data_IF_310184739937
#
_entry.id   IF_310184739937
#
_cell.length_a   1.000
_cell.length_b   1.000
_cell.length_c   1.000
_cell.angle_alpha   90.00
_cell.angle_beta   90.00
_cell.angle_gamma   90.00
#
_symmetry.space_group_name_H-M   'P 1'
#
loop_
_entity.id
_entity.type
_entity.pdbx_description
1 polymer ?
#
# COMPACT_ATOMS: atom_id res chain seq x y z
N UNK A 1 15.39 -10.90 -3.48
CA UNK A 1 13.77 -11.75 -3.33
C UNK A 1 12.73 -11.12 -4.61
N UNK A 2 11.86 -11.84 -5.06
CA UNK A 2 10.97 -11.91 -6.02
C UNK A 2 9.86 -10.75 -5.83
N UNK A 3 9.77 -10.00 -6.18
CA UNK A 3 8.23 -8.83 -5.42
C UNK A 3 7.18 -8.70 -6.92
N UNK A 4 6.16 -8.80 -6.44
CA UNK A 4 4.48 -7.77 -7.35
C UNK A 4 4.53 -6.95 -6.15
N UNK A 5 3.88 -5.81 -6.84
CA UNK A 5 3.58 -4.75 -5.63
C UNK A 5 2.34 -4.16 -6.26
N UNK A 6 1.23 -4.47 -5.91
CA UNK A 6 -0.24 -4.16 -6.11
C UNK A 6 -0.17 -2.89 -5.13
N UNK A 7 -0.72 -2.00 -5.75
CA UNK A 7 -0.72 -0.40 -5.80
C UNK A 7 -1.98 0.41 -5.89
N UNK A 8 -1.94 1.74 -5.57
CA UNK A 8 -2.82 2.71 -5.72
C UNK A 8 -2.30 4.22 -5.87
N UNK A 9 -1.36 4.67 -6.57
CA UNK A 9 -0.61 5.38 -6.21
C UNK A 9 -1.01 6.58 -6.55
N UNK A 10 -0.53 7.67 -5.64
CA UNK A 10 -1.30 9.27 -6.11
C UNK A 10 0.04 10.73 -6.40
N UNK A 11 1.37 9.95 -6.91
CA UNK A 11 2.27 10.75 -6.56
C UNK A 11 1.76 11.70 -7.88
N UNK A 12 2.38 13.03 -7.80
CA UNK A 12 1.71 14.25 -8.62
C UNK A 12 0.18 14.50 -9.09
N UNK A 13 -0.34 14.09 -8.44
CA UNK A 13 -1.80 14.10 -8.40
C UNK A 13 -2.40 14.87 -7.16
N UNK A 14 -2.87 16.01 -7.54
CA UNK A 14 -3.23 16.93 -6.03
C UNK A 14 -4.23 16.39 -5.09
N UNK A 15 -4.17 16.49 -3.76
CA UNK A 15 -4.61 15.40 -2.79
C UNK A 15 -4.52 14.21 -2.47
N UNK A 16 -4.10 13.53 -3.96
CA UNK A 16 -3.38 12.20 -3.35
C UNK A 16 -2.46 11.41 -2.63
N UNK A 17 -2.56 10.58 -1.79
CA UNK A 17 -1.54 9.98 -1.28
C UNK A 17 -0.10 9.76 -2.26
N UNK A 18 0.67 9.69 -1.20
CA UNK A 18 2.23 9.50 -2.55
C UNK A 18 2.92 8.58 -2.11
N UNK A 19 2.49 7.26 -1.00
CA UNK A 19 3.28 6.49 0.08
C UNK A 19 3.56 5.38 -1.24
N UNK A 20 2.38 4.61 -1.87
CA UNK A 20 3.12 4.05 -2.94
C UNK A 20 4.07 4.02 -3.58
N UNK A 21 3.64 5.52 -4.58
CA UNK A 21 5.32 6.48 -5.36
C UNK A 21 6.54 5.89 -4.36
N UNK A 22 6.90 6.41 -3.00
CA UNK A 22 7.58 6.04 -2.01
C UNK A 22 8.48 4.16 -1.68
N UNK A 23 7.14 3.18 -1.45
CA UNK A 23 7.50 2.21 -1.63
C UNK A 23 8.02 1.68 -2.87
N UNK A 24 7.15 2.28 -4.14
CA UNK A 24 7.97 1.55 -5.13
C UNK A 24 9.37 2.14 -5.25
N UNK A 25 9.38 3.32 -4.81
CA UNK A 25 11.06 3.90 -5.30
C UNK A 25 12.19 2.91 -4.21
N UNK A 26 11.86 2.52 -3.27
CA UNK A 26 12.45 2.08 -2.09
C UNK A 26 12.41 0.78 -3.01
N UNK A 27 11.73 -0.27 -3.73
CA UNK A 27 11.92 -1.22 -3.77
C UNK A 27 12.84 -1.67 -5.60
N UNK A 28 12.73 -0.18 -6.27
CA UNK A 28 13.51 0.00 -7.38
C UNK A 28 14.69 0.68 -6.93
N UNK A 29 15.09 1.14 -5.99
CA UNK A 29 16.45 1.12 -5.29
C UNK A 29 17.30 -0.13 -4.78
N UNK A 30 16.37 -0.81 -4.01
CA UNK A 30 17.07 -1.80 -3.36
C UNK A 30 17.66 -3.31 -4.41
N UNK A 31 18.62 -2.96 -4.50
CA UNK A 31 19.59 -3.93 -5.49
C UNK A 31 18.74 -5.80 -5.21
N UNK A 32 18.66 -5.81 -3.68
CA UNK A 32 17.98 -6.66 -3.07
C UNK A 32 16.70 -7.72 -3.45
N UNK A 33 15.88 -6.46 -4.03
CA UNK A 33 14.47 -6.50 -4.52
C UNK A 33 14.47 -7.08 -6.06
N UNK A 34 14.12 -7.81 -7.04
CA UNK A 34 13.34 -7.89 -8.17
C UNK A 34 12.05 -7.47 -8.33
N UNK A 35 11.90 -6.71 -8.48
CA UNK A 35 10.24 -5.98 -9.04
C UNK A 35 10.02 -6.53 -10.27
N UNK A 36 9.07 -8.17 -9.97
CA UNK A 36 8.65 -9.01 -11.19
C UNK A 36 7.39 -7.54 -12.04
N UNK A 37 6.39 -6.85 -11.10
CA UNK A 37 5.87 -6.39 -11.90
C UNK A 37 4.91 -5.22 -10.78
N UNK A 38 4.51 -3.88 -11.43
CA UNK A 38 3.53 -3.13 -10.63
C UNK A 38 2.09 -3.80 -11.60
N UNK A 39 1.15 -3.54 -10.05
CA UNK A 39 -0.17 -3.90 -10.46
C UNK A 39 -0.85 -2.37 -9.98
N UNK A 40 -1.81 -1.93 -10.40
CA UNK A 40 -2.70 -0.76 -10.23
C UNK A 40 -4.15 -1.24 -9.69
N UNK A 41 -4.40 -0.87 -8.34
CA UNK A 41 -5.95 -1.09 -8.12
C UNK A 41 -6.63 0.20 -7.84
N UNK A 42 -8.10 0.64 -8.08
CA UNK A 42 -8.51 1.64 -7.73
C UNK A 42 -8.65 1.63 -6.04
N UNK A 43 -7.97 2.95 -5.70
CA UNK A 43 -7.81 3.72 -4.52
C UNK A 43 -7.95 5.21 -4.22
N UNK A 44 -6.41 5.22 -3.50
CA UNK A 44 -6.16 6.89 -3.42
C UNK A 44 -6.58 7.71 -4.47
N UNK A 45 -6.33 7.09 -5.69
CA UNK A 45 -6.89 7.24 -7.30
C UNK A 45 -7.55 6.59 -7.92
N UNK A 46 -8.41 7.04 -8.82
CA UNK A 46 -9.35 5.96 -9.87
C UNK A 46 -8.07 5.25 -10.75
N UNK A 47 -8.14 3.99 -10.76
CA UNK A 47 -7.25 3.03 -11.10
C UNK A 47 -6.49 3.34 -12.70
N UNK A 48 -6.94 4.10 -13.36
CA UNK A 48 -6.35 4.62 -15.00
C UNK A 48 -5.61 5.72 -14.22
N UNK A 49 -5.76 6.58 -13.57
CA UNK A 49 -4.84 7.27 -12.77
C UNK A 49 -2.99 6.84 -12.50
N UNK A 50 -3.71 5.88 -11.16
CA UNK A 50 -2.58 5.54 -10.63
C UNK A 50 -1.82 4.67 -11.70
N UNK A 51 -2.61 3.95 -12.61
CA UNK A 51 -1.42 3.30 -13.58
C UNK A 51 -0.84 4.35 -14.72
N UNK A 52 -1.28 5.62 -14.77
CA UNK A 52 -0.21 6.29 -15.64
C UNK A 52 0.44 6.93 -14.32
N UNK A 53 -0.16 7.02 -13.38
CA UNK A 53 0.93 7.50 -12.10
C UNK A 53 2.93 6.40 -12.20
N UNK A 54 1.93 5.41 -11.92
CA UNK A 54 2.97 4.06 -12.07
C UNK A 54 3.74 3.81 -13.77
N UNK A 55 3.55 4.05 -14.48
CA UNK A 55 3.60 3.98 -15.82
C UNK A 55 4.79 5.27 -16.13
N UNK A 56 4.25 6.73 -15.60
CA UNK A 56 5.19 7.43 -15.14
C UNK A 56 6.80 7.51 -14.48
N UNK A 57 6.40 6.88 -13.43
CA UNK A 57 7.74 6.33 -12.45
C UNK A 57 8.55 5.41 -13.42
N UNK A 58 8.32 4.75 -13.85
CA UNK A 58 9.24 3.41 -14.34
C UNK A 58 9.70 3.96 -15.67
N UNK A 59 9.00 5.15 -16.23
CA UNK A 59 9.35 5.84 -17.59
C UNK A 59 10.72 6.70 -17.56
N UNK A 60 10.12 7.67 -15.89
CA UNK A 60 11.29 8.27 -15.79
C UNK A 60 12.64 7.96 -15.64
N UNK A 61 12.56 6.57 -14.78
CA UNK A 61 13.58 5.68 -14.32
C UNK A 61 14.25 5.19 -15.44
N UNK A 62 13.61 5.12 -16.47
CA UNK A 62 14.77 4.03 -17.44
C UNK A 62 14.15 2.62 -16.97
N UNK A 63 13.49 2.07 -16.30
CA UNK A 63 13.35 0.48 -15.73
C UNK A 63 12.93 -0.32 -16.64
N UNK A 64 13.58 -1.47 -16.88
CA UNK A 64 12.13 -2.53 -17.87
C UNK A 64 10.85 -3.01 -17.03
N UNK A 65 10.23 -2.51 -15.89
CA UNK A 65 9.12 -3.16 -15.12
C UNK A 65 8.10 -2.93 -15.88
N UNK A 66 7.30 -4.17 -15.72
CA UNK A 66 5.92 -3.91 -16.08
C UNK A 66 4.60 -3.11 -15.64
N UNK A 67 3.76 -2.87 -15.89
CA UNK A 67 2.82 -1.95 -15.41
C UNK A 67 1.18 -2.82 -15.33
N UNK A 68 0.64 -3.16 -14.69
CA UNK A 68 -0.52 -4.11 -14.79
C UNK A 68 -1.75 -3.03 -14.16
N UNK A 69 -2.87 -3.02 -15.38
CA UNK A 69 -3.82 -2.06 -14.90
C UNK A 69 -4.79 -3.36 -14.61
N UNK A 70 -5.50 -3.02 -12.96
CA UNK A 70 -6.19 -3.96 -12.78
C UNK A 70 -7.78 -3.19 -12.20
N UNK A 71 -8.62 -3.32 -11.25
CA UNK A 71 -10.10 -3.44 -10.61
C UNK A 71 -9.93 -2.05 -10.07
N UNK A 72 -11.65 -1.13 -11.38
CA UNK A 72 -11.70 0.02 -11.16
C UNK A 72 -12.44 0.23 -10.21
N UNK A 73 -13.10 -1.10 -9.30
CA UNK A 73 -13.88 -0.86 -8.14
C UNK A 73 -13.69 -2.05 -7.19
N UNK A 74 -14.28 -1.80 -6.13
CA UNK A 74 -14.51 -2.64 -5.12
C UNK A 74 -15.54 -3.84 -5.97
N UNK A 75 -15.34 -5.41 -4.91
CA UNK A 75 -16.03 -6.26 -5.33
C UNK A 75 -17.91 -5.42 -5.19
N UNK A 76 -18.19 -5.07 -3.63
CA UNK A 76 -18.94 -4.98 -3.73
C UNK A 76 -19.67 -3.26 -2.88
N UNK A 77 -18.71 -3.10 -2.07
CA UNK A 77 -18.58 -1.27 -1.68
C UNK A 77 -18.75 -0.03 -2.95
N UNK A 78 -19.58 0.71 -2.70
CA UNK A 78 -20.01 1.64 -3.51
C UNK A 78 -18.95 2.60 -3.67
N UNK A 79 -18.21 2.86 -4.98
CA UNK A 79 -17.26 3.78 -5.21
C UNK A 79 -17.32 5.64 -4.89
N UNK A 80 -18.88 6.08 -4.87
CA UNK A 80 -19.09 7.18 -4.97
C UNK A 80 -18.95 7.91 -4.30
N UNK A 81 -18.85 7.61 -2.60
CA UNK A 81 -18.91 8.49 -1.95
C UNK A 81 -17.35 8.20 -1.10
N UNK A 82 -16.44 7.33 -1.42
CA UNK A 82 -15.09 7.54 -1.76
C UNK A 82 -14.73 8.38 -2.60
N UNK A 83 -15.25 8.27 -3.42
CA UNK A 83 -14.50 9.35 -4.87
C UNK A 83 -14.59 10.87 -4.43
N UNK A 84 -16.07 11.17 -4.40
CA UNK A 84 -16.23 12.50 -3.70
C UNK A 84 -15.61 12.85 -2.43
N UNK A 85 -15.34 11.74 -1.32
CA UNK A 85 -13.79 12.60 -0.21
C UNK A 85 -12.70 12.76 -1.09
N UNK A 86 -12.22 11.06 -1.91
CA UNK A 86 -10.50 11.53 -2.15
C UNK A 86 -10.51 12.64 -3.19
N UNK A 87 -11.48 12.34 -4.06
CA UNK A 87 -11.08 13.44 -5.29
C UNK A 87 -11.44 15.16 -5.09
N UNK A 88 -12.01 15.26 -4.31
CA UNK A 88 -12.01 16.65 -3.77
C UNK A 88 -11.88 17.28 -2.86
N UNK A 89 -10.76 16.57 -2.10
CA UNK A 89 -10.71 16.68 -0.63
C UNK A 89 -9.72 17.91 -0.98
N UNK A 90 -8.59 17.99 -1.65
CA UNK A 90 -7.86 19.28 -2.21
C UNK A 90 -8.51 20.80 -2.36
N UNK A 91 -9.67 20.80 -3.16
CA UNK A 91 -10.26 21.54 -3.42
C UNK A 91 -11.24 22.62 -2.44
N UNK A 92 -11.62 21.15 -1.42
CA UNK A 92 -11.96 21.25 -0.17
C UNK A 92 -11.58 22.39 0.72
N UNK A 93 -9.68 21.80 0.91
CA UNK A 93 -9.06 22.65 1.94
C UNK A 93 -8.51 24.04 0.97
N UNK A 94 -8.92 24.47 -0.46
CA UNK A 94 -8.24 25.19 -1.09
C UNK A 94 -6.72 25.12 -1.45
N UNK A 95 -5.91 23.91 -1.42
CA UNK A 95 -4.82 23.76 -1.55
C UNK A 95 -3.72 23.54 -3.00
N UNK A 96 -5.03 23.07 -4.04
CA UNK A 96 -4.55 23.07 -4.85
C UNK A 96 -3.58 23.48 -5.71
N UNK A 97 -2.95 24.30 -5.85
CA UNK A 97 -1.81 25.40 -5.68
C UNK A 97 -0.63 24.84 -5.19
N UNK A 98 -0.63 24.00 -4.34
CA UNK A 98 0.84 23.32 -4.01
C UNK A 98 1.26 22.42 -4.58
N UNK A 99 0.06 22.32 -5.97
CA UNK A 99 0.61 21.23 -7.19
C UNK A 99 0.98 21.63 -8.53
N UNK A 100 1.10 23.21 -8.33
CA UNK A 100 1.12 23.94 -9.65
C UNK A 100 2.42 23.83 -10.44
N UNK A 101 3.37 23.71 -9.66
CA UNK A 101 5.06 22.98 -10.22
C UNK A 101 5.21 21.49 -10.33
N UNK A 102 4.37 21.14 -10.03
CA UNK A 102 4.05 19.17 -9.98
C UNK A 102 3.85 19.01 -11.49
N UNK A 103 4.98 17.74 -12.49
CA UNK A 103 4.67 17.07 -13.39
C UNK A 103 3.47 16.42 -13.05
N UNK A 104 2.11 16.51 -13.97
CA UNK A 104 1.31 15.86 -13.74
C UNK A 104 1.44 14.48 -14.92
N UNK A 105 1.15 13.08 -14.15
CA UNK A 105 1.53 12.26 -15.43
C UNK A 105 0.81 12.24 -16.32
N UNK A 106 1.06 11.46 -17.67
CA UNK A 106 0.40 11.42 -19.07
C UNK A 106 -0.81 10.88 -18.81
N UNK A 107 -1.94 11.28 -19.12
CA UNK A 107 -3.17 9.89 -19.13
C UNK A 107 -3.00 8.82 -20.05
N UNK A 108 -3.18 7.59 -19.58
CA UNK A 108 -3.07 6.64 -20.14
C UNK A 108 -4.71 5.93 -20.49
N UNK A 109 -5.49 6.26 -21.19
CA UNK A 109 -6.46 5.59 -21.41
C UNK A 109 -6.50 4.24 -22.21
N UNK A 110 -7.59 3.18 -21.57
CA UNK A 110 -7.74 1.78 -22.42
C UNK A 110 -6.91 0.90 -22.32
N UNK A 111 -6.31 0.73 -21.00
CA UNK A 111 -5.08 -0.28 -20.11
C UNK A 111 -6.52 -1.66 -20.11
N UNK A 112 -6.09 -2.57 -20.40
CA UNK A 112 -6.47 -3.88 -20.11
C UNK A 112 -7.09 -3.78 -18.17
N UNK A 113 -7.72 -4.64 -17.87
CA UNK A 113 -8.09 -4.82 -16.67
C UNK A 113 -7.68 -5.97 -16.13
N UNK A 114 -5.70 -6.57 -16.28
CA UNK A 114 -5.13 -8.13 -16.07
C UNK A 114 -4.43 -8.45 -15.24
N UNK A 115 -4.67 -7.33 -14.29
CA UNK A 115 -3.86 -7.05 -13.40
C UNK A 115 -3.64 -9.06 -12.36
N UNK A 116 -5.31 -9.21 -12.13
CA UNK A 116 -5.51 -10.10 -11.32
C UNK A 116 -5.10 -11.52 -11.94
N UNK A 117 -5.14 -11.44 -13.17
CA UNK A 117 -4.80 -12.69 -13.61
C UNK A 117 -2.96 -12.83 -13.89
N UNK A 118 -2.18 -11.35 -13.95
CA UNK A 118 -0.91 -11.48 -14.13
C UNK A 118 -0.29 -11.62 -12.71
N UNK A 119 -1.06 -11.27 -11.66
CA UNK A 119 -0.80 -11.61 -10.40
C UNK A 119 -0.74 -13.24 -9.93
N UNK A 120 -2.09 -13.69 -10.36
CA UNK A 120 -2.33 -15.69 -10.33
C UNK A 120 -1.38 -16.25 -11.02
N UNK A 121 -1.82 -15.75 -11.96
CA UNK A 121 -0.21 -16.30 -13.27
C UNK A 121 1.31 -16.26 -12.96
N UNK A 122 1.82 -15.11 -12.54
CA UNK A 122 3.24 -15.50 -12.28
C UNK A 122 3.35 -15.89 -11.09
N UNK A 123 2.29 -16.45 -9.90
CA UNK A 123 2.65 -17.00 -8.63
C UNK A 123 2.39 -18.12 -8.72
N UNK A 124 1.59 -18.52 -9.42
CA UNK A 124 1.30 -20.17 -9.96
C UNK A 124 2.43 -20.52 -10.63
N UNK A 125 2.89 -19.73 -11.44
CA UNK A 125 4.24 -20.79 -11.91
C UNK A 125 5.82 -20.79 -11.50
N UNK A 126 5.23 -19.89 -10.22
CA UNK A 126 6.78 -19.84 -9.41
C UNK A 126 6.40 -20.33 -8.15
N UNK A 127 6.49 -21.49 -7.45
CA UNK A 127 5.09 -21.41 -6.26
C UNK A 127 6.50 -21.58 -5.50
N UNK A 128 6.27 -20.89 -4.04
CA UNK A 128 7.16 -20.44 -3.21
C UNK A 128 7.87 -19.42 -3.73
N UNK A 129 8.26 -18.83 -4.55
CA UNK A 129 9.22 -17.53 -4.72
C UNK A 129 9.02 -16.39 -4.77
N UNK A 130 7.58 -16.04 -4.98
CA UNK A 130 7.10 -14.65 -5.09
C UNK A 130 6.48 -14.09 -3.61
N UNK A 131 7.19 -12.99 -3.34
CA UNK A 131 6.15 -12.34 -2.34
C UNK A 131 4.93 -11.04 -2.81
N UNK A 132 4.35 -10.86 -2.73
CA UNK A 132 3.07 -10.28 -3.07
C UNK A 132 3.12 -9.01 -1.99
N UNK A 133 3.19 -7.42 -2.48
CA UNK A 133 3.38 -6.78 -1.55
C UNK A 133 1.98 -6.09 -1.72
N UNK A 134 0.83 -5.97 -1.46
CA UNK A 134 -0.42 -5.16 -1.41
C UNK A 134 -0.54 -3.87 -0.44
N UNK A 135 -0.32 -2.64 -1.28
CA UNK A 135 -0.66 -1.35 -0.83
C UNK A 135 -2.04 -0.72 -1.06
N UNK A 136 -2.84 -0.94 -1.85
CA UNK A 136 -4.23 -0.63 -1.71
C UNK A 136 -5.05 -1.14 -1.60
N UNK A 137 -6.57 -1.15 -1.78
CA UNK A 137 -7.37 -2.22 -1.75
C UNK A 137 -7.40 -3.82 -2.02
N UNK A 138 -7.27 -4.71 -1.46
CA UNK A 138 -6.88 -6.21 -2.05
C UNK A 138 -7.87 -6.59 -2.51
N UNK A 139 -8.65 -5.81 -3.91
CA UNK A 139 -9.50 -6.20 -4.77
C UNK A 139 -8.71 -7.20 -5.56
N UNK A 140 -8.02 -6.91 -6.23
CA UNK A 140 -7.02 -7.21 -7.35
C UNK A 140 -6.84 -8.65 -6.91
N UNK A 141 -6.10 -8.64 -5.35
CA UNK A 141 -5.39 -9.96 -4.99
C UNK A 141 -6.78 -11.17 -4.22
N UNK A 142 -7.84 -10.67 -4.27
CA UNK A 142 -9.40 -11.36 -4.23
C UNK A 142 -9.75 -11.81 -5.09
N UNK A 143 -9.53 -11.41 -6.49
CA UNK A 143 -9.90 -11.56 -7.71
C UNK A 143 -8.81 -12.76 -7.90
N UNK A 144 -7.28 -12.75 -7.90
CA UNK A 144 -6.61 -13.30 -8.19
C UNK A 144 -6.82 -14.59 -7.29
N UNK A 145 -6.79 -14.49 -6.21
CA UNK A 145 -7.22 -15.51 -5.37
C UNK A 145 -8.78 -16.70 -5.53
N UNK A 146 -9.50 -15.82 -6.36
CA UNK A 146 -10.76 -16.86 -6.96
C UNK A 146 -10.55 -17.27 -8.31
N UNK A 147 -9.37 -16.85 -9.11
CA UNK A 147 -9.28 -17.08 -10.36
C UNK A 147 -8.18 -18.20 -10.29
N UNK A 148 -7.45 -17.72 -9.38
CA UNK A 148 -6.37 -18.72 -9.36
C UNK A 148 -6.31 -19.80 -8.00
N UNK A 149 -7.36 -20.42 -7.30
CA UNK A 149 -7.14 -21.18 -5.72
C UNK A 149 -5.95 -21.76 -5.54
N UNK A 150 -4.69 -21.95 -6.09
CA UNK A 150 -3.70 -22.46 -6.01
C UNK A 150 -3.07 -21.71 -5.49
N UNK A 151 -2.77 -20.64 -6.11
CA UNK A 151 -2.13 -19.19 -5.30
C UNK A 151 -2.35 -19.22 -3.98
N UNK A 152 -2.79 -19.85 -2.83
CA UNK A 152 -2.68 -19.85 -1.61
C UNK A 152 -1.68 -20.68 -0.92
N UNK A 153 -1.13 -21.90 -1.74
CA UNK A 153 -0.15 -22.69 -1.56
C UNK A 153 1.01 -22.19 -2.45
N UNK A 154 0.74 -21.26 -3.28
CA UNK A 154 2.09 -21.15 -4.45
C UNK A 154 2.25 -19.79 -3.87
N UNK A 155 2.02 -18.72 -3.36
CA UNK A 155 2.63 -17.29 -2.80
C UNK A 155 3.74 -17.65 -1.62
N UNK A 156 4.99 -16.93 -1.61
CA UNK A 156 5.54 -17.04 -0.63
C UNK A 156 5.14 -16.41 0.59
N UNK A 157 4.54 -15.28 0.19
CA UNK A 157 4.16 -14.69 1.52
C UNK A 157 3.06 -13.38 0.96
N UNK A 158 2.33 -13.15 1.68
CA UNK A 158 1.39 -11.74 0.95
C UNK A 158 1.90 -10.75 2.19
N UNK A 159 2.14 -9.46 2.09
CA UNK A 159 2.73 -8.45 2.74
C UNK A 159 1.54 -7.02 2.32
N UNK A 160 0.81 -6.78 3.51
CA UNK A 160 -0.37 -6.21 3.40
C UNK A 160 -0.13 -5.07 4.11
N UNK A 161 -0.29 -3.63 3.36
CA UNK A 161 -0.58 -2.67 4.20
C UNK A 161 -1.85 -2.12 4.15
N UNK A 162 -2.69 -2.39 5.38
CA UNK A 162 -4.07 -1.88 6.26
C UNK A 162 -4.38 -2.65 7.09
N UNK A 163 -5.65 -2.46 7.37
CA UNK A 163 -6.25 -2.67 8.71
C UNK A 163 -5.86 -1.71 9.97
N UNK A 164 -6.87 -1.72 10.72
CA UNK A 164 -6.83 -0.59 11.97
C UNK A 164 -7.29 -1.44 13.57
N UNK A 165 -6.87 -1.28 14.35
CA UNK A 165 -7.22 -2.16 15.99
C UNK A 165 -7.20 -0.91 16.87
N UNK A 166 -6.39 0.06 16.99
CA UNK A 166 -6.16 1.13 18.18
C UNK A 166 -5.89 2.20 17.97
N UNK A 167 -6.29 2.79 16.84
CA UNK A 167 -5.36 4.24 16.53
C UNK A 167 -6.54 4.82 16.57
N UNK A 168 -6.73 6.05 17.82
CA UNK A 168 -7.37 7.21 18.24
C UNK A 168 -8.24 7.79 16.62
N UNK A 169 -9.61 7.65 16.58
CA UNK A 169 -10.56 8.63 15.53
C UNK A 169 -10.55 7.73 14.38
N UNK A 170 -9.95 6.18 14.02
CA UNK A 170 -10.17 5.60 13.21
C UNK A 170 -10.35 4.19 13.64
N UNK A 171 -11.99 4.02 12.84
CA UNK A 171 -12.50 3.19 12.76
C UNK A 171 -12.32 1.43 12.02
N UNK A 172 -11.38 2.17 10.69
CA UNK A 172 -11.08 1.43 9.70
C UNK A 172 -10.21 2.16 9.24
N UNK A 173 -9.03 1.54 8.26
CA UNK A 173 -8.06 2.23 7.40
C UNK A 173 -8.98 2.64 6.14
N UNK A 174 -8.01 2.72 5.00
CA UNK A 174 -8.74 3.80 3.52
C UNK A 174 -8.61 2.04 3.01
N UNK A 175 -7.70 1.47 2.68
CA UNK A 175 -7.44 0.02 1.98
C UNK A 175 -8.59 -1.10 2.58
N UNK A 176 -9.00 -1.27 3.60
CA UNK A 176 -10.37 -2.13 4.15
C UNK A 176 -11.56 -1.44 3.96
N UNK A 177 -11.41 -0.43 4.06
CA UNK A 177 -12.62 0.95 3.98
C UNK A 177 -12.98 0.55 2.68
N UNK A 178 -12.20 0.62 1.47
CA UNK A 178 -12.72 0.55 0.08
C UNK A 178 -13.31 -0.43 0.12
N UNK A 179 -12.33 -1.53 0.44
CA UNK A 179 -13.01 -2.99 -0.59
C UNK A 179 -13.09 -4.15 1.08
N UNK A 180 -14.23 -3.99 1.85
CA UNK A 180 -14.26 -4.99 3.32
C UNK A 180 -14.32 -6.28 2.56
N UNK A 181 -14.50 -6.70 1.14
CA UNK A 181 -14.74 -7.67 0.99
C UNK A 181 -13.82 -8.66 0.34
N UNK A 182 -12.84 -8.02 -0.11
CA UNK A 182 -11.63 -8.44 -0.74
C UNK A 182 -10.64 -8.52 0.61
N UNK A 183 -10.83 -7.82 1.44
CA UNK A 183 -9.53 -8.03 2.85
C UNK A 183 -10.71 -8.68 3.49
N UNK A 184 -11.91 -9.40 3.63
CA UNK A 184 -12.14 -10.24 4.52
C UNK A 184 -11.60 -11.61 3.78
N UNK A 185 -11.63 -11.78 2.46
CA UNK A 185 -11.51 -13.11 1.29
C UNK A 185 -10.05 -13.49 1.63
N UNK A 186 -9.01 -12.03 1.79
CA UNK A 186 -7.65 -12.50 1.45
C UNK A 186 -7.34 -12.92 3.07
N UNK A 187 -7.44 -12.28 4.05
CA UNK A 187 -7.36 -12.23 5.80
C UNK A 187 -7.99 -14.04 6.35
N UNK A 188 -8.99 -14.01 5.25
CA UNK A 188 -9.53 -15.54 5.77
C UNK A 188 -8.86 -16.97 4.99
N UNK A 189 -8.66 -16.69 3.70
CA UNK A 189 -8.03 -17.00 2.57
C UNK A 189 -7.00 -18.35 2.99
N UNK A 190 -5.92 -18.45 4.24
CA UNK A 190 -5.21 -19.11 4.41
C UNK A 190 -4.02 -19.27 3.72
N UNK A 191 -3.74 -18.34 3.07
CA UNK A 191 -2.40 -18.02 2.36
C UNK A 191 -1.47 -17.36 3.47
N UNK A 192 -0.13 -17.16 3.41
CA UNK A 192 0.72 -16.61 4.57
C UNK A 192 0.93 -15.14 4.37
N UNK A 193 -0.43 -14.80 5.36
CA UNK A 193 -0.25 -13.46 5.34
C UNK A 193 0.76 -12.63 6.68
N UNK A 194 1.60 -11.36 6.25
CA UNK A 194 1.85 -10.32 7.15
C UNK A 194 1.04 -8.98 6.86
N UNK A 195 0.83 -8.29 8.12
CA UNK A 195 0.13 -7.31 7.90
C UNK A 195 0.85 -5.92 9.02
N UNK A 196 0.85 -5.20 7.83
CA UNK A 196 1.48 -3.77 8.38
C UNK A 196 0.34 -3.05 9.04
N UNK A 197 -0.17 -2.63 9.81
CA UNK A 197 -1.35 -1.78 10.10
C UNK A 197 -1.34 -0.24 10.57
N UNK A 198 -2.27 0.45 10.60
CA UNK A 198 -2.39 1.87 10.70
C UNK A 198 -1.66 1.87 12.55
N UNK A 199 -2.28 1.03 13.36
CA UNK A 199 -1.63 1.04 14.65
C UNK A 199 0.42 1.35 14.63
N UNK A 200 1.09 0.91 13.66
CA UNK A 200 1.92 0.74 13.46
C UNK A 200 2.44 1.80 12.23
N UNK A 201 1.63 1.86 11.03
CA UNK A 201 2.36 2.87 10.44
C UNK A 201 2.07 4.70 10.33
N UNK A 202 1.21 4.74 11.31
CA UNK A 202 0.74 6.11 12.05
C UNK A 202 2.30 6.38 12.85
N UNK A 203 3.30 5.52 13.15
CA UNK A 203 4.46 5.87 13.94
C UNK A 203 5.50 6.39 13.11
N UNK A 204 5.41 5.77 11.46
CA UNK A 204 6.02 6.66 10.48
C UNK A 204 6.08 7.82 10.15
N UNK A 205 6.89 8.27 10.43
CA UNK A 205 6.63 10.37 10.01
C UNK A 205 8.25 10.66 9.24
N UNK A 206 7.35 11.36 8.01
CA UNK A 206 8.45 11.96 7.50
C UNK A 206 8.41 13.77 7.14
N UNK A 207 9.30 14.21 7.38
CA UNK A 207 9.54 15.71 7.40
C UNK A 207 9.90 16.39 6.22
N UNK A 208 9.80 17.43 5.84
CA UNK A 208 10.84 18.29 5.27
C UNK A 208 11.94 18.13 5.49
N UNK A 209 12.41 17.81 6.15
CA UNK A 209 14.05 17.98 6.71
C UNK A 209 14.65 16.44 6.12
N UNK A 210 13.45 15.68 6.32
CA UNK A 210 13.90 13.95 5.54
C UNK A 210 13.78 14.02 4.27
N UNK A 211 12.88 14.51 3.59
CA UNK A 211 13.00 15.09 2.45
C UNK A 211 13.92 15.65 1.79
N UNK A 212 14.74 16.50 2.16
CA UNK A 212 15.79 17.04 1.88
C UNK A 212 17.18 16.27 1.79
N UNK A 213 16.94 15.85 2.79
CA UNK A 213 18.18 14.62 3.14
C UNK A 213 18.03 13.56 1.53
N UNK A 214 16.81 13.12 1.69
CA UNK A 214 16.77 12.04 0.72
C UNK A 214 17.29 12.75 -0.62
N UNK A 215 16.73 13.77 -0.90
CA UNK A 215 16.81 14.64 -2.58
C UNK A 215 18.42 15.23 -2.18
N UNK A 216 19.14 14.89 -1.53
CA UNK A 216 20.36 15.30 -1.82
C UNK A 216 21.46 14.29 -2.64
N UNK A 217 21.19 13.54 -2.84
CA UNK A 217 21.57 12.52 -3.80
C UNK A 217 21.72 12.96 -5.50
N UNK A 218 21.23 14.27 -5.42
CA UNK A 218 21.46 14.79 -7.53
C UNK A 218 20.74 13.21 -8.10
N UNK A 219 20.19 12.25 -7.79
CA UNK A 219 19.61 11.51 -8.91
C UNK A 219 18.12 11.41 -9.36
N UNK A 220 17.83 10.86 -10.13
CA UNK A 220 16.79 10.91 -11.13
C UNK A 220 15.24 10.48 -10.05
N UNK A 221 15.78 9.22 -9.13
CA UNK A 221 14.78 9.09 -8.33
C UNK A 221 14.58 10.11 -6.94
N UNK A 222 15.65 10.46 -6.57
CA UNK A 222 15.37 11.66 -5.53
C UNK A 222 14.89 12.66 -5.77
N UNK A 223 15.29 12.82 -6.98
CA UNK A 223 14.39 14.53 -7.76
C UNK A 223 12.93 14.26 -7.62
N UNK A 224 12.53 13.06 -8.53
CA UNK A 224 11.01 12.89 -8.46
C UNK A 224 10.41 12.62 -7.25
N UNK A 225 10.84 11.79 -6.42
CA UNK A 225 10.46 11.87 -4.81
C UNK A 225 10.34 13.45 -4.00
N UNK A 226 11.03 14.47 -4.38
CA UNK A 226 11.00 15.06 -3.83
C UNK A 226 9.88 16.15 -4.48
N UNK A 227 9.70 15.98 -6.17
CA UNK A 227 8.96 16.93 -6.59
C UNK A 227 7.39 16.26 -6.36
N UNK A 228 7.32 15.07 -6.13
CA UNK A 228 6.21 14.73 -6.02
C UNK A 228 5.41 14.90 -4.11
N UNK A 229 6.45 14.45 -3.26
CA UNK A 229 5.99 14.17 -2.28
C UNK A 229 6.14 15.66 -1.11
N UNK A 230 6.81 16.15 -1.68
CA UNK A 230 7.11 17.85 -0.96
C UNK A 230 5.19 18.48 -0.84
N UNK A 231 4.51 18.67 -1.74
CA UNK A 231 3.50 19.27 -1.81
C UNK A 231 2.28 18.77 -1.01
N UNK A 232 2.84 17.11 -0.49
CA UNK A 232 2.24 16.23 0.11
C UNK A 232 2.45 16.69 1.80
N UNK A 233 3.65 16.71 1.95
CA UNK A 233 4.35 16.96 2.95
C UNK A 233 3.63 18.25 3.73
N UNK A 234 3.04 19.29 3.01
CA UNK A 234 2.48 20.39 3.43
C UNK A 234 1.01 20.07 3.27
N UNK A 235 0.59 19.51 2.59
CA UNK A 235 -0.91 19.52 2.74
C UNK A 235 -1.08 18.70 3.92
N UNK A 236 -0.40 17.24 4.60
CA UNK A 236 -0.55 16.53 5.29
C UNK A 236 -0.64 17.56 6.76
N UNK A 237 0.66 18.19 6.71
CA UNK A 237 0.86 19.52 7.99
C UNK A 237 -0.35 20.46 7.99
N UNK A 238 -1.47 21.19 6.99
CA UNK A 238 -2.27 21.77 6.73
C UNK A 238 -3.55 21.03 7.26
N UNK A 239 -3.74 19.74 6.83
CA UNK A 239 -4.97 18.83 6.75
C UNK A 239 -5.70 17.96 8.32
N UNK A 240 -4.21 17.58 8.38
CA UNK A 240 -4.49 16.22 9.46
C UNK A 240 -3.04 17.33 10.76
N UNK A 241 -2.87 18.36 10.91
CA UNK A 241 -2.04 19.09 12.20
C UNK A 241 -0.88 17.62 12.50
N UNK A 242 -0.31 17.28 11.81
CA UNK A 242 1.05 16.65 11.60
C UNK A 242 2.06 17.10 11.15
N UNK A 243 3.19 17.00 11.90
CA UNK A 243 4.22 17.86 11.43
C UNK A 243 4.97 17.63 10.41
N UNK A 244 4.44 16.30 9.77
CA UNK A 244 4.86 16.24 8.38
C UNK A 244 3.78 15.28 7.99
N UNK A 245 3.95 14.21 7.38
CA UNK A 245 3.82 12.92 6.46
C UNK A 245 3.81 11.83 7.19
N UNK A 246 2.60 10.81 7.42
CA UNK A 246 2.92 9.35 7.55
C UNK A 246 3.20 8.50 6.39
N UNK A 247 4.26 7.66 5.92
CA UNK A 247 4.52 7.05 4.74
C UNK A 247 4.17 5.23 5.38
N UNK A 248 2.73 5.25 5.04
CA UNK A 248 2.54 4.00 5.45
C UNK A 248 3.12 2.86 4.89
N UNK A 249 3.03 2.82 3.52
CA UNK A 249 3.08 1.57 2.15
C UNK A 249 4.64 1.12 2.15
N UNK A 250 5.81 2.51 2.60
CA UNK A 250 7.04 2.07 2.34
C UNK A 250 7.78 1.15 3.24
N UNK A 251 7.14 1.11 4.77
CA UNK A 251 7.23 0.53 5.75
C UNK A 251 7.13 -1.38 5.09
N UNK A 252 6.40 -1.59 4.61
CA UNK A 252 5.91 -2.91 3.94
C UNK A 252 7.60 -3.94 3.34
N UNK A 253 8.11 -2.80 2.21
CA UNK A 253 8.93 -2.90 1.75
C UNK A 253 10.04 -3.01 2.48
N UNK A 254 10.45 -1.64 3.69
CA UNK A 254 10.84 -1.84 4.36
C UNK A 254 11.51 -2.65 5.32
N UNK A 255 10.62 -3.48 5.74
CA UNK A 255 10.27 -4.46 6.76
C UNK A 255 10.99 -5.78 6.11
N UNK A 256 10.59 -5.89 4.84
CA UNK A 256 10.98 -7.07 4.20
C UNK A 256 12.60 -7.00 3.85
N UNK A 257 13.24 -5.27 4.11
CA UNK A 257 14.64 -5.36 3.52
C UNK A 257 15.27 -5.71 4.78
N UNK A 258 14.90 -5.31 5.87
CA UNK A 258 15.36 -5.31 7.64
C UNK A 258 14.20 -5.57 8.86
N UNK A 259 14.35 -6.66 8.40
CA UNK A 259 12.84 -7.45 9.87
C UNK A 259 12.88 -6.77 10.82
N UNK A 260 14.30 -6.01 11.37
CA UNK A 260 14.26 -5.36 12.68
C UNK A 260 13.56 -4.36 12.64
N UNK A 261 13.28 -3.71 12.07
CA UNK A 261 12.56 -2.13 12.04
C UNK A 261 11.38 -2.36 13.09
N UNK A 262 10.96 -3.68 12.90
CA UNK A 262 9.70 -3.77 13.89
C UNK A 262 9.30 -5.33 14.17
N UNK A 263 8.41 -4.83 15.14
CA UNK A 263 8.50 -6.39 16.62
C UNK A 263 7.01 -6.96 15.72
N UNK A 264 7.06 -8.34 16.21
CA UNK A 264 5.68 -8.77 15.20
C UNK A 264 4.99 -9.79 16.37
N UNK A 265 3.50 -9.97 16.23
CA UNK A 265 2.58 -11.05 16.81
C UNK A 265 2.00 -11.69 15.81
N UNK A 266 0.97 -12.32 16.42
CA UNK A 266 0.27 -13.37 15.22
C UNK A 266 -1.30 -13.68 16.32
N UNK A 267 -2.21 -13.44 14.86
CA UNK A 267 -3.42 -13.59 15.82
C UNK A 267 -4.10 -14.14 14.19
N UNK A 268 -5.37 -14.41 14.55
CA UNK A 268 -6.67 -14.50 13.25
C UNK A 268 -7.18 -13.26 12.91
N UNK A 269 -7.20 -13.12 11.82
CA UNK A 269 -7.97 -11.54 11.75
C UNK A 269 -9.18 -12.11 10.90
N UNK A 270 -10.22 -11.24 10.93
CA UNK A 270 -10.86 -10.79 10.16
C UNK A 270 -11.48 -9.48 10.25
N UNK A 271 -12.46 -9.15 8.66
CA UNK A 271 -13.02 -7.68 8.57
C UNK A 271 -14.92 -8.21 8.82
N UNK A 272 -15.37 -6.87 9.80
CA UNK A 272 -17.05 -6.59 9.58
C UNK A 272 -17.40 -6.22 8.06
N UNK A 273 -18.41 -6.97 8.20
CA UNK A 273 -18.87 -6.65 6.43
C UNK A 273 -20.02 -5.99 6.96
N UNK A 274 -20.57 -5.64 7.94
CA UNK A 274 -22.28 -5.63 8.53
C UNK A 274 -22.06 -3.97 8.70
N UNK A 275 -23.07 -3.30 8.87
CA UNK A 275 -23.47 -2.31 9.82
C UNK A 275 -22.60 -1.12 9.77
N UNK A 276 -22.56 -0.43 11.11
CA UNK A 276 -21.87 0.46 11.31
C UNK A 276 -19.70 0.10 11.24
N UNK A 277 -19.65 -0.71 11.52
CA UNK A 277 -17.90 -1.35 12.03
C UNK A 277 -17.67 -2.06 10.71
N UNK A 278 -18.60 -1.83 9.15
CA UNK A 278 -18.25 -2.24 8.13
C UNK A 278 -16.62 -1.97 7.58
N UNK A 279 -16.10 -2.75 7.70
CA UNK A 279 -14.86 -2.53 6.99
C UNK A 279 -13.25 -2.24 8.09
N UNK A 280 -14.16 -2.42 9.43
CA UNK A 280 -13.03 -2.62 10.96
C UNK A 280 -12.68 -3.80 10.60
N UNK A 281 -11.28 -4.38 11.11
CA UNK A 281 -10.28 -5.22 10.61
C UNK A 281 -10.29 -5.54 12.28
N UNK A 282 -10.64 -7.09 12.67
CA UNK A 282 -10.83 -7.62 13.89
C UNK A 282 -10.21 -8.82 14.48
N UNK A 283 -9.42 -8.99 15.63
CA UNK A 283 -8.73 -9.88 16.16
C UNK A 283 -9.23 -10.81 16.91
N UNK A 284 -9.52 -11.61 16.87
CA UNK A 284 -10.65 -12.88 17.43
C UNK A 284 -10.17 -14.45 17.35
N UNK A 285 -8.39 -14.93 17.73
CA UNK A 285 -8.04 -15.98 18.01
C UNK A 285 -8.82 -16.04 19.40
N UNK A 286 -9.57 -17.56 19.55
CA UNK A 286 -9.68 -17.76 20.79
C UNK A 286 -9.14 -18.09 22.22
N UNK A 287 -7.64 -18.59 21.60
CA UNK A 287 -6.73 -18.03 22.99
C UNK A 287 -6.25 -16.81 23.53
N UNK A 288 -6.63 -15.88 23.05
CA UNK A 288 -6.27 -14.47 22.94
C UNK A 288 -7.67 -13.73 23.81
N UNK A 289 -8.88 -14.45 23.64
CA UNK A 289 -10.42 -13.64 23.86
C UNK A 289 -10.44 -13.99 25.34
N UNK A 290 -10.90 -13.49 26.23
CA UNK A 290 -11.42 -13.18 27.41
C UNK A 290 -12.84 -14.03 27.83
N UNK A 291 -13.37 -13.39 26.37
CA UNK A 291 -15.17 -13.64 26.26
C UNK A 291 -15.48 -14.19 24.66
N UNK A 292 -15.42 -15.23 24.48
CA UNK A 292 -15.89 -16.06 22.98
C UNK A 292 -17.15 -16.40 22.86
N UNK A 293 -18.07 -16.42 23.95
CA UNK A 293 -19.67 -16.49 23.56
C UNK A 293 -20.21 -15.93 22.13
N UNK A 294 -20.61 -16.46 21.26
CA UNK A 294 -21.40 -15.70 19.39
C UNK A 294 -20.06 -15.49 18.92
N UNK A 295 -18.87 -16.01 18.91
CA UNK A 295 -17.60 -16.02 18.31
C UNK A 295 -17.01 -17.08 17.54
N UNK A 296 -17.49 -17.22 16.28
CA UNK A 296 -17.36 -18.34 15.37
C UNK A 296 -15.83 -18.63 15.95
N UNK A 297 -15.51 -20.04 15.19
CA UNK A 297 -14.30 -20.27 15.15
C UNK A 297 -13.17 -19.37 14.17
N UNK A 298 -11.72 -19.71 14.14
CA UNK A 298 -11.09 -18.86 12.94
C UNK A 298 -11.13 -19.57 11.76
N UNK A 299 -11.22 -18.81 10.91
CA UNK A 299 -10.88 -19.18 9.83
C UNK A 299 -9.36 -18.88 8.92
N UNK A 300 -8.96 -19.95 7.95
CA UNK A 300 -7.32 -19.64 7.33
C UNK A 300 -6.53 -19.44 8.77
N UNK A 301 -5.40 -19.23 8.54
CA UNK A 301 -4.24 -19.19 9.49
C UNK A 301 -3.82 -17.75 10.13
N UNK A 302 -3.06 -18.00 11.26
CA UNK A 302 -2.66 -17.14 12.15
C UNK A 302 -1.84 -15.87 11.35
N UNK A 303 -1.82 -14.66 11.09
CA UNK A 303 -1.44 -13.63 10.27
C UNK A 303 -0.63 -13.01 11.61
N UNK A 304 0.45 -12.78 10.63
CA UNK A 304 1.87 -12.31 11.17
C UNK A 304 1.64 -10.86 11.42
N UNK A 305 1.34 -9.80 12.38
CA UNK A 305 1.29 -8.08 13.12
C UNK A 305 2.36 -7.78 12.96
N UNK A 306 2.46 -6.48 12.63
CA UNK A 306 3.89 -5.61 12.98
C UNK A 306 3.29 -4.88 14.17
N UNK A 307 3.76 -4.46 15.01
CA UNK A 307 3.15 -4.03 16.42
C UNK A 307 3.96 -2.60 16.72
N UNK A 308 5.02 -2.19 16.25
CA UNK A 308 5.91 -1.40 16.90
C UNK A 308 6.85 -0.94 15.21
N UNK A 309 7.49 0.18 15.40
CA UNK A 309 8.65 0.87 14.60
C UNK A 309 9.47 1.65 14.89
N UNK A 310 10.90 1.35 14.50
CA UNK A 310 11.73 2.18 14.65
C UNK A 310 11.89 3.40 12.95
N UNK A 311 11.12 4.20 13.62
CA UNK A 311 10.88 5.18 12.52
C UNK A 311 12.66 5.77 11.97
N UNK A 312 13.57 6.45 13.02
CA UNK A 312 14.78 6.88 12.78
C UNK A 312 15.40 5.88 11.75
N UNK A 313 14.91 4.35 12.30
CA UNK A 313 16.03 3.43 11.48
C UNK A 313 15.06 3.20 10.19
N UNK A 314 13.87 3.35 9.97
CA UNK A 314 13.21 3.32 8.50
C UNK A 314 13.30 4.23 8.00
N UNK A 315 13.54 5.53 8.00
CA UNK A 315 14.37 7.20 7.48
C UNK A 315 15.53 6.57 6.83
N UNK A 316 16.71 6.28 7.87
CA UNK A 316 17.96 5.97 7.04
C UNK A 316 18.20 4.70 6.50
N UNK A 317 17.03 3.60 6.34
CA UNK A 317 16.87 3.32 5.22
C UNK A 317 16.76 3.17 3.98
N UNK A 318 15.66 4.15 4.38
CA UNK A 318 15.72 4.55 2.44
C UNK A 318 16.12 5.59 2.13
N UNK A 319 16.71 6.45 2.84
CA UNK A 319 18.39 7.13 2.65
C UNK A 319 18.93 6.36 1.69
N UNK A 320 19.56 5.47 2.92
CA UNK A 320 20.62 4.21 2.16
C UNK A 320 20.60 3.97 0.64
N UNK A 321 19.56 3.51 0.60
CA UNK A 321 18.76 3.19 -0.52
C UNK A 321 18.67 3.67 -2.11
N UNK A 322 17.83 5.20 -1.56
CA UNK A 322 18.04 6.28 -2.75
C UNK A 322 19.00 7.12 -2.70
N UNK A 323 19.98 7.24 -1.97
CA UNK A 323 21.39 7.58 -2.26
C UNK A 323 22.28 7.08 -3.14
N UNK A 324 22.04 5.37 -3.69
CA UNK A 324 22.94 4.87 -4.09
C UNK A 324 22.23 3.87 -5.03
N UNK A 325 21.15 4.69 -5.26
CA UNK A 325 20.60 4.19 -6.95
C UNK A 325 21.67 5.07 -7.91
N UNK A 326 21.69 4.32 -9.09
CA UNK A 326 22.45 4.62 -10.29
C UNK A 326 21.84 4.12 -11.11
N UNK A 327 21.24 4.39 -12.45
CA UNK A 327 20.81 4.36 -13.62
C UNK A 327 21.82 4.32 -14.26
#
# INVERSE_FOLDING_TARGET
>A
MRVIIDCDPGNGIPGANIDDGLALALAIAAPQISLEMITTVAGNTPVEVGYAVAKDLVKRLDVPIPVYCGASRALREDPLPWREKLDHGVEHFGLRQLWEDVPTPQASRHAKPIAPEAIGELICHNPGEITLIATGPLTNVAIALQLYPQLIHAVKKIVIMGGVFNVPGYMKDTNFGLDPEAAHAVLTSGAPVTLVPMDVTTKTQMLHADLDRLASAENVLGRYLEQTIRPWITYSMRTRNLPGCWIHDVLTVAWLLDSSLATTTEDFLDVSLEGLTRGMTCRYGRNTLRLDVGIPEPKGVMIEILQSVDNQKLLSLIEHYIHRYHV
#
